data_IF_900773980547
#
_entry.id   IF_900773980547
#
_cell.length_a   1.000
_cell.length_b   1.000
_cell.length_c   1.000
_cell.angle_alpha   90.00
_cell.angle_beta   90.00
_cell.angle_gamma   90.00
#
_symmetry.space_group_name_H-M   'P 1'
#
loop_
_entity.id
_entity.type
_entity.pdbx_description
1 polymer ?
#
# COMPACT_ATOMS: atom_id res chain seq x y z
N UNK A 1 -1.32 -8.79 32.15
CA UNK A 1 -0.24 -9.95 31.94
C UNK A 1 -0.59 -11.19 32.16
N UNK A 2 -1.61 -11.95 33.08
CA UNK A 2 -2.27 -12.66 32.82
C UNK A 2 -3.16 -13.62 32.14
N UNK A 3 -3.71 -12.37 31.22
CA UNK A 3 -4.31 -13.05 30.23
C UNK A 3 -4.35 -13.28 29.04
N UNK A 4 -3.35 -12.35 28.70
CA UNK A 4 -2.45 -12.72 27.47
C UNK A 4 -1.60 -13.80 26.94
N UNK A 5 -0.56 -14.15 27.98
CA UNK A 5 0.01 -15.48 27.91
C UNK A 5 -1.23 -16.47 27.95
N UNK A 6 -1.80 -16.69 29.16
CA UNK A 6 -2.89 -17.66 29.01
C UNK A 6 -3.46 -17.74 27.68
N UNK A 7 -3.87 -17.10 26.56
CA UNK A 7 -4.43 -17.71 25.09
C UNK A 7 -3.25 -17.86 24.37
N UNK A 8 -1.92 -17.28 24.60
CA UNK A 8 -0.49 -17.93 24.13
C UNK A 8 -0.49 -19.59 24.56
N UNK A 9 -1.36 -20.01 25.35
CA UNK A 9 -0.50 -20.97 26.05
C UNK A 9 -1.54 -22.10 25.63
N UNK A 10 -2.82 -21.43 25.74
CA UNK A 10 -3.62 -22.54 25.24
C UNK A 10 -3.91 -23.61 23.99
N UNK A 11 -2.69 -23.23 22.94
CA UNK A 11 -2.74 -23.78 21.52
C UNK A 11 -3.81 -24.19 20.73
N UNK A 12 -4.27 -23.06 20.70
CA UNK A 12 -5.75 -22.89 19.82
C UNK A 12 -5.50 -21.89 18.93
N UNK A 13 -4.47 -22.08 18.00
CA UNK A 13 -4.46 -21.59 16.35
C UNK A 13 -4.32 -19.73 16.33
N UNK A 14 -2.89 -19.67 16.43
CA UNK A 14 -2.70 -18.26 16.49
C UNK A 14 -2.49 -18.96 14.73
N UNK A 15 -2.84 -18.63 13.76
CA UNK A 15 -2.40 -18.86 12.25
C UNK A 15 -1.11 -17.85 12.29
N UNK A 16 0.33 -18.37 12.55
CA UNK A 16 1.85 -17.64 12.01
C UNK A 16 1.74 -17.54 10.60
N UNK A 17 1.62 -16.09 10.61
CA UNK A 17 1.35 -15.68 8.99
C UNK A 17 2.39 -16.09 8.00
N UNK A 18 2.01 -16.41 7.10
CA UNK A 18 2.41 -17.36 5.97
C UNK A 18 3.68 -16.12 5.34
N UNK A 19 3.79 -15.46 5.86
CA UNK A 19 4.92 -14.18 4.93
C UNK A 19 5.65 -13.34 6.06
N UNK A 20 6.70 -13.26 5.56
CA UNK A 20 7.62 -12.65 6.40
C UNK A 20 8.18 -11.31 5.95
N UNK A 21 7.44 -10.68 4.99
CA UNK A 21 7.74 -9.27 4.25
C UNK A 21 6.39 -9.04 3.83
N UNK A 22 6.00 -7.47 4.43
CA UNK A 22 5.10 -6.84 4.13
C UNK A 22 5.19 -6.09 2.64
N UNK A 23 5.44 -6.66 1.38
CA UNK A 23 6.04 -5.50 -0.18
C UNK A 23 4.89 -5.38 -0.67
N UNK A 24 3.78 -6.38 -0.87
CA UNK A 24 2.61 -5.81 -1.79
C UNK A 24 1.33 -5.95 -0.71
N UNK A 25 0.11 -5.71 -0.63
CA UNK A 25 -0.85 -6.05 -0.45
C UNK A 25 -0.98 -7.40 -0.69
N UNK A 26 -1.08 -7.88 -2.00
CA UNK A 26 -1.38 -9.22 -2.55
C UNK A 26 -0.33 -10.47 -1.50
N UNK A 27 0.49 -10.06 -0.89
CA UNK A 27 1.71 -10.76 -0.32
C UNK A 27 0.06 -11.37 1.02
N UNK A 28 -0.97 -10.83 1.34
CA UNK A 28 -1.87 -11.50 2.06
C UNK A 28 -3.02 -12.28 1.53
N UNK A 29 -3.30 -13.11 2.35
CA UNK A 29 -4.65 -13.58 1.53
C UNK A 29 -5.70 -13.11 2.20
N UNK A 30 -6.75 -13.45 2.56
CA UNK A 30 -8.65 -12.28 3.10
C UNK A 30 -8.18 -12.84 4.47
N UNK A 31 -8.06 -14.24 4.49
CA UNK A 31 -7.94 -14.92 6.25
C UNK A 31 -6.73 -13.97 7.08
N UNK A 32 -5.83 -14.05 6.40
CA UNK A 32 -4.45 -13.09 7.12
C UNK A 32 -5.13 -11.56 7.26
N UNK A 33 -5.51 -11.14 6.17
CA UNK A 33 -6.20 -9.82 6.60
C UNK A 33 -6.84 -10.09 7.44
N UNK A 34 -7.93 -10.86 7.90
CA UNK A 34 -9.30 -10.91 8.72
C UNK A 34 -8.87 -10.91 9.93
N UNK A 35 -7.85 -11.70 9.97
CA UNK A 35 -7.17 -11.91 11.51
C UNK A 35 -6.12 -10.74 11.90
N UNK A 36 -5.20 -9.39 10.96
CA UNK A 36 -4.66 -8.69 11.25
C UNK A 36 -5.85 -7.37 11.22
N UNK A 37 -7.11 -7.64 11.19
CA UNK A 37 -7.98 -6.77 11.72
C UNK A 37 -8.71 -7.33 13.06
N UNK A 38 -9.12 -8.50 13.21
CA UNK A 38 -9.67 -8.68 14.43
C UNK A 38 -8.51 -8.20 15.41
N UNK A 39 -7.07 -8.28 15.27
CA UNK A 39 -6.13 -7.92 16.23
C UNK A 39 -6.19 -6.04 16.45
N UNK A 40 -6.02 -5.29 15.29
CA UNK A 40 -6.61 -4.43 15.37
C UNK A 40 -7.44 -4.01 15.67
N UNK A 41 -8.83 -4.39 15.78
CA UNK A 41 -10.28 -4.37 16.36
C UNK A 41 -9.91 -4.39 18.16
N UNK A 42 -9.14 -4.88 18.62
CA UNK A 42 -8.68 -5.35 19.91
C UNK A 42 -8.18 -4.09 20.29
N UNK A 43 -6.93 -3.84 19.93
CA UNK A 43 -5.77 -2.55 20.17
C UNK A 43 -6.47 -1.33 19.95
N UNK A 44 -7.69 -1.02 19.01
CA UNK A 44 -8.47 0.37 18.69
C UNK A 44 -9.61 -0.64 20.41
N UNK A 45 -9.80 -0.98 20.51
CA UNK A 45 -10.52 -1.16 22.04
C UNK A 45 -10.19 -0.83 22.90
N UNK A 46 -8.70 -0.99 23.22
CA UNK A 46 -8.36 -1.23 24.63
C UNK A 46 -6.78 -1.24 23.76
N UNK A 47 -6.03 0.40 23.48
CA UNK A 47 -4.91 0.29 23.14
C UNK A 47 -4.02 0.02 24.36
N UNK A 48 -4.00 0.02 25.28
CA UNK A 48 -3.48 0.50 26.87
C UNK A 48 -3.30 -1.15 27.12
N UNK A 49 -3.50 -2.31 26.77
CA UNK A 49 -3.20 -3.69 26.99
C UNK A 49 -2.37 -3.98 25.89
N UNK A 50 -2.24 -3.21 25.39
CA UNK A 50 -0.89 -3.62 24.04
C UNK A 50 0.42 -3.09 24.57
N UNK A 51 0.65 -2.12 25.63
CA UNK A 51 1.74 -1.09 25.84
C UNK A 51 3.72 -1.74 25.86
N UNK A 52 3.19 -3.08 26.17
CA UNK A 52 4.23 -3.90 26.41
C UNK A 52 4.49 -4.71 25.21
N UNK A 53 4.09 -5.22 24.43
CA UNK A 53 3.45 -5.99 23.46
C UNK A 53 4.74 -6.11 22.43
N UNK A 54 5.45 -4.87 22.36
CA UNK A 54 7.36 -4.96 21.36
C UNK A 54 8.06 -4.28 22.32
N UNK A 55 7.73 -4.78 23.54
CA UNK A 55 8.86 -4.10 24.76
C UNK A 55 10.08 -5.12 24.27
N UNK A 56 11.60 -4.00 24.00
CA UNK A 56 12.75 -4.75 23.70
C UNK A 56 13.09 -4.85 22.25
N UNK A 57 12.19 -4.45 21.46
CA UNK A 57 11.83 -4.71 19.84
C UNK A 57 12.12 -3.35 19.41
N UNK A 58 13.17 -3.33 18.59
CA UNK A 58 13.78 -2.13 17.69
C UNK A 58 13.40 -2.21 16.32
N UNK A 59 12.21 -0.88 15.82
CA UNK A 59 11.93 -0.88 14.26
C UNK A 59 13.38 0.69 13.82
N UNK A 60 13.69 0.02 12.29
CA UNK A 60 14.10 0.92 11.64
C UNK A 60 13.35 1.36 10.51
N UNK A 61 13.36 3.02 10.83
CA UNK A 61 12.84 4.04 9.45
C UNK A 61 13.62 4.01 8.84
N UNK A 62 13.22 3.40 7.55
CA UNK A 62 14.66 4.04 6.78
C UNK A 62 13.36 4.91 5.24
N UNK A 63 13.75 6.33 5.79
CA UNK A 63 12.63 7.23 4.61
C UNK A 63 13.88 7.67 3.67
N UNK A 64 14.09 7.25 2.46
CA UNK A 64 14.57 8.01 1.30
C UNK A 64 13.74 8.80 0.27
N UNK A 65 12.27 9.30 0.78
CA UNK A 65 11.67 10.30 0.54
C UNK A 65 11.03 11.07 1.54
N UNK A 66 11.04 11.94 1.37
CA UNK A 66 9.97 12.62 2.74
C UNK A 66 8.71 11.97 2.55
N UNK A 67 8.28 12.02 4.14
CA UNK A 67 6.44 11.42 4.83
C UNK A 67 6.68 11.53 6.00
N UNK A 68 6.43 12.59 6.01
CA UNK A 68 5.44 12.80 7.59
C UNK A 68 4.61 11.97 8.06
N UNK A 69 3.66 11.49 7.41
CA UNK A 69 2.51 11.14 8.14
C UNK A 69 2.69 9.50 8.44
N UNK A 70 3.55 9.16 7.49
CA UNK A 70 3.20 7.42 7.17
C UNK A 70 4.40 7.39 8.42
N UNK A 71 5.78 8.28 8.26
CA UNK A 71 7.07 8.07 9.45
C UNK A 71 6.29 7.87 10.63
N UNK A 72 5.33 9.29 11.38
CA UNK A 72 4.80 9.58 12.50
C UNK A 72 4.03 8.13 12.85
N UNK A 73 3.41 7.79 11.82
CA UNK A 73 2.40 6.44 11.97
C UNK A 73 3.36 5.12 12.35
N UNK A 74 4.19 5.55 12.10
CA UNK A 74 5.24 3.78 11.99
C UNK A 74 5.92 4.03 13.73
N UNK A 75 6.41 5.02 13.23
CA UNK A 75 7.02 5.49 15.20
C UNK A 75 6.02 5.34 16.35
N UNK A 76 5.01 5.79 15.83
CA UNK A 76 3.99 5.85 17.06
C UNK A 76 3.01 4.51 17.34
N UNK A 77 3.18 3.72 16.34
CA UNK A 77 2.36 2.51 16.31
C UNK A 77 3.54 1.89 17.32
N UNK A 78 5.11 1.71 16.66
CA UNK A 78 6.02 1.07 17.76
C UNK A 78 6.17 1.31 19.13
N UNK A 79 6.06 2.68 19.20
CA UNK A 79 6.10 3.74 20.68
C UNK A 79 5.12 2.87 21.48
N UNK A 80 3.95 2.72 21.08
CA UNK A 80 2.84 2.84 22.01
C UNK A 80 2.36 1.06 22.03
N UNK A 81 3.30 0.52 21.23
CA UNK A 81 3.41 -1.14 21.72
C UNK A 81 4.79 -1.65 22.52
N UNK A 82 5.54 -0.83 23.18
CA UNK A 82 6.62 -0.44 23.69
C UNK A 82 7.68 -0.70 23.46
N UNK A 83 7.63 -0.75 22.17
CA UNK A 83 9.34 -0.80 21.09
C UNK A 83 9.95 0.52 21.35
N UNK A 84 11.23 0.30 20.73
CA UNK A 84 12.02 1.50 20.06
C UNK A 84 12.08 1.87 18.92
N UNK A 85 12.28 3.23 18.56
CA UNK A 85 12.66 3.32 16.73
C UNK A 85 13.60 4.26 16.50
N UNK A 86 14.76 3.60 15.92
CA UNK A 86 15.37 4.47 14.77
C UNK A 86 15.40 4.58 13.25
N UNK A 87 16.16 5.70 12.39
CA UNK A 87 16.09 5.30 11.23
C UNK A 87 16.35 7.01 11.05
N UNK A 88 16.43 7.27 9.35
CA UNK A 88 16.19 8.85 8.71
C UNK A 88 15.54 8.41 7.82
N UNK A 89 15.32 9.84 7.56
CA UNK A 89 13.98 10.84 6.97
C UNK A 89 14.90 11.62 5.34
N UNK A 90 15.80 11.83 5.85
CA UNK A 90 16.59 12.30 4.52
C UNK A 90 17.75 11.77 4.25
N UNK A 91 17.79 10.68 3.08
CA UNK A 91 19.08 10.12 2.54
C UNK A 91 20.85 10.79 2.34
N UNK A 92 20.24 11.86 2.99
CA UNK A 92 21.58 12.79 2.19
C UNK A 92 22.22 12.64 4.06
N UNK A 93 21.54 13.09 5.00
CA UNK A 93 21.71 12.72 5.90
C UNK A 93 22.57 11.02 6.84
N UNK A 94 22.52 10.02 6.09
CA UNK A 94 23.26 8.96 5.97
C UNK A 94 24.13 8.76 5.04
N UNK A 95 24.93 6.66 5.00
CA UNK A 95 25.91 6.55 4.23
C UNK A 95 25.55 6.57 3.03
N UNK A 96 24.40 6.26 2.63
CA UNK A 96 23.66 6.79 0.57
C UNK A 96 24.33 7.80 0.39
N UNK A 97 24.14 8.93 1.05
CA UNK A 97 25.00 10.56 0.37
C UNK A 97 26.53 9.96 -0.04
N UNK A 98 27.11 8.93 0.56
CA UNK A 98 28.63 9.13 -0.23
C UNK A 98 28.70 7.28 -0.91
N UNK A 99 27.57 6.72 -1.44
CA UNK A 99 27.22 6.03 -2.56
C UNK A 99 27.32 4.51 -2.07
N UNK A 100 27.00 4.47 -0.66
CA UNK A 100 26.41 2.96 -0.10
C UNK A 100 25.23 2.55 -0.97
N UNK A 101 25.66 1.31 -1.17
CA UNK A 101 24.43 0.30 -1.61
C UNK A 101 23.14 -0.36 -0.83
N UNK A 102 22.08 -0.12 -1.43
CA UNK A 102 20.59 -0.54 -0.54
C UNK A 102 20.86 -1.81 0.04
N UNK A 103 21.61 -2.75 -0.64
CA UNK A 103 22.14 -4.37 -0.28
C UNK A 103 22.93 -4.04 1.45
N UNK A 104 23.94 -3.13 1.23
CA UNK A 104 24.68 -2.94 2.64
C UNK A 104 23.85 -2.39 3.61
N UNK A 105 23.21 -1.07 3.29
CA UNK A 105 22.61 -0.30 4.35
C UNK A 105 21.73 -1.26 4.79
N UNK A 106 20.56 -2.81 4.39
CA UNK A 106 19.83 -3.46 4.47
C UNK A 106 20.44 -4.38 5.60
N UNK A 107 21.52 -5.21 5.10
CA UNK A 107 22.75 -5.64 6.22
C UNK A 107 22.58 -5.52 6.93
N UNK A 108 23.40 -4.03 7.22
CA UNK A 108 23.79 -3.43 8.27
C UNK A 108 22.24 -3.13 9.22
N UNK A 109 21.42 -2.73 8.65
CA UNK A 109 20.50 -2.19 9.30
C UNK A 109 19.75 -3.57 10.49
N UNK A 110 19.54 -4.44 9.78
CA UNK A 110 19.11 -6.01 9.90
C UNK A 110 20.30 -6.46 10.92
N UNK A 111 21.44 -6.01 11.35
CA UNK A 111 22.10 -6.30 12.56
C UNK A 111 21.59 -5.62 13.83
N UNK A 112 21.03 -4.13 13.65
CA UNK A 112 20.25 -3.54 14.22
C UNK A 112 18.99 -3.64 15.08
N UNK A 113 18.39 -3.73 13.95
CA UNK A 113 17.11 -3.95 14.24
C UNK A 113 16.10 -5.12 14.14
N UNK A 114 14.20 -5.34 14.66
CA UNK A 114 14.06 -6.73 14.40
C UNK A 114 13.26 -6.37 13.59
N UNK A 115 12.59 -5.24 12.92
CA UNK A 115 11.80 -4.96 11.58
C UNK A 115 12.00 -3.43 10.57
N UNK A 116 12.67 -3.86 9.96
CA UNK A 116 12.44 -2.61 8.74
C UNK A 116 11.16 -2.03 8.21
N UNK A 117 10.73 -0.61 8.41
CA UNK A 117 10.34 0.02 7.29
C UNK A 117 10.98 0.94 6.36
N UNK A 118 10.48 0.50 5.13
CA UNK A 118 11.00 1.47 4.22
C UNK A 118 10.38 2.23 3.37
N UNK A 119 10.67 3.42 2.89
CA UNK A 119 9.74 4.42 1.89
C UNK A 119 10.98 4.71 0.91
N UNK A 120 10.88 4.23 -0.28
CA UNK A 120 11.64 4.72 -1.41
C UNK A 120 11.01 4.98 -2.68
N UNK A 121 12.09 5.96 -3.63
CA UNK A 121 11.38 6.94 -4.62
C UNK A 121 11.35 5.50 -5.59
N UNK A 122 12.30 4.84 -5.25
CA UNK A 122 12.25 3.87 -6.62
C UNK A 122 11.23 2.48 -6.53
N UNK A 123 10.92 2.60 -7.50
CA UNK A 123 9.70 1.00 -7.44
C UNK A 123 10.76 -0.12 -7.44
N UNK A 124 9.88 -0.98 -6.62
CA UNK A 124 10.43 -2.26 -6.06
C UNK A 124 11.61 -2.30 -5.04
N UNK A 125 11.93 -1.23 -4.80
CA UNK A 125 12.86 -0.50 -3.52
C UNK A 125 12.88 -1.72 -2.40
N UNK A 126 11.63 -1.87 -1.84
CA UNK A 126 11.24 -3.12 -0.48
C UNK A 126 11.43 -4.46 -0.91
N UNK A 127 10.87 -5.05 -2.17
CA UNK A 127 11.03 -5.89 -2.65
C UNK A 127 13.04 -6.14 -2.89
N UNK A 128 13.49 -5.25 -3.44
CA UNK A 128 15.39 -5.54 -3.18
C UNK A 128 16.02 -5.77 -2.05
N UNK A 129 14.87 -4.72 -1.03
CA UNK A 129 15.50 -5.03 0.83
C UNK A 129 15.52 -6.31 0.79
N UNK A 130 14.26 -7.01 0.56
CA UNK A 130 13.42 -7.99 1.20
C UNK A 130 14.72 -9.35 1.00
N UNK A 131 15.56 -9.17 -0.60
CA UNK A 131 16.40 -10.13 -0.83
C UNK A 131 17.62 -10.36 0.25
N UNK A 132 18.21 -9.20 0.91
CA UNK A 132 19.22 -8.93 1.76
C UNK A 132 18.89 -8.86 3.17
N UNK A 133 17.82 -8.99 3.72
CA UNK A 133 17.29 -7.88 5.03
C UNK A 133 16.93 -9.75 5.66
N UNK A 134 17.43 -9.72 6.83
CA UNK A 134 17.74 -11.19 8.20
C UNK A 134 16.37 -10.68 8.67
N UNK A 135 15.77 -9.49 8.98
CA UNK A 135 14.59 -9.16 9.55
C UNK A 135 13.32 -8.94 8.62
N UNK A 136 12.19 -8.66 9.22
CA UNK A 136 10.86 -8.62 8.52
C UNK A 136 10.92 -7.31 8.04
N UNK A 137 11.04 -6.73 6.82
CA UNK A 137 10.89 -5.77 5.98
C UNK A 137 9.15 -5.08 5.78
N UNK A 138 8.72 -4.00 5.57
CA UNK A 138 7.66 -3.48 5.87
C UNK A 138 7.98 -2.22 4.34
N UNK A 139 6.47 -2.39 3.57
CA UNK A 139 6.88 -1.21 2.26
C UNK A 139 5.98 -0.45 2.78
N UNK A 140 6.67 0.83 3.28
CA UNK A 140 5.75 2.07 3.52
C UNK A 140 5.75 3.15 2.45
N UNK A 141 5.37 2.64 1.13
CA UNK A 141 5.61 3.28 -0.30
C UNK A 141 6.96 2.88 -0.73
N UNK A 142 6.70 2.88 -1.94
CA UNK A 142 7.65 2.78 -3.01
C UNK A 142 7.24 3.31 -4.60
N UNK A 143 7.65 4.72 -5.08
CA UNK A 143 7.88 5.46 -5.83
C UNK A 143 6.30 5.54 -6.39
N UNK A 144 6.26 5.24 -7.24
CA UNK A 144 4.53 5.34 -8.31
C UNK A 144 3.93 3.32 -8.14
N UNK A 145 4.61 3.03 -7.72
CA UNK A 145 4.32 1.29 -7.62
C UNK A 145 3.06 1.25 -6.52
N UNK A 146 4.16 0.66 -5.28
CA UNK A 146 2.77 -0.35 -4.28
C UNK A 146 2.26 0.83 -2.57
N UNK A 147 2.02 1.41 -2.04
CA UNK A 147 1.62 1.18 -0.53
C UNK A 147 0.73 0.30 0.27
N UNK A 148 1.25 -1.03 0.48
CA UNK A 148 -0.08 -1.69 1.08
C UNK A 148 -0.26 -0.95 2.95
N UNK A 149 0.64 -0.40 3.11
CA UNK A 149 0.02 -0.18 4.63
C UNK A 149 -0.67 1.25 4.34
N UNK A 150 -1.41 2.03 2.87
CA UNK A 150 -1.95 2.59 2.97
C UNK A 150 -3.60 2.13 2.79
N UNK A 151 -3.41 0.81 1.89
CA UNK A 151 -4.69 -0.30 1.81
C UNK A 151 -5.22 -0.74 2.89
N UNK A 152 -3.87 -1.44 3.86
CA UNK A 152 -4.33 -1.45 5.20
C UNK A 152 -5.31 -0.66 5.84
N UNK A 153 -4.61 0.46 5.93
CA UNK A 153 -5.74 1.79 6.30
C UNK A 153 -7.22 1.87 6.13
N UNK A 154 -7.73 1.98 4.99
CA UNK A 154 -8.43 2.20 4.19
C UNK A 154 -9.06 1.23 4.86
N UNK A 155 -8.94 -0.55 4.28
CA UNK A 155 -10.00 -1.30 4.76
C UNK A 155 -9.65 -1.53 6.12
N UNK A 156 -9.26 -1.15 6.89
CA UNK A 156 -9.45 -1.29 8.64
C UNK A 156 -10.57 -0.37 8.57
N UNK A 157 -10.69 0.71 8.14
CA UNK A 157 -11.53 1.82 8.11
C UNK A 157 -12.76 1.23 7.81
N UNK A 158 -13.09 1.14 6.15
CA UNK A 158 -14.35 0.70 5.94
C UNK A 158 -14.42 -0.52 6.68
N UNK A 159 -14.06 -1.89 7.03
CA UNK A 159 -14.39 -2.75 7.91
C UNK A 159 -14.71 -2.36 9.87
N UNK A 160 -14.30 -1.29 10.24
CA UNK A 160 -14.91 -0.53 11.13
C UNK A 160 -16.14 0.37 11.42
N UNK A 161 -16.22 0.71 10.23
CA UNK A 161 -17.63 2.17 10.38
C UNK A 161 -18.46 1.53 9.63
N UNK A 162 -18.37 0.24 8.37
CA UNK A 162 -19.14 -0.55 7.82
C UNK A 162 -19.90 -1.83 8.39
N UNK A 163 -18.98 -2.23 9.19
CA UNK A 163 -18.94 -3.30 9.54
C UNK A 163 -18.60 -5.00 8.69
N UNK A 164 -19.04 -4.07 7.34
CA UNK A 164 -18.43 -5.27 6.27
C UNK A 164 -17.56 -4.69 5.16
N UNK A 165 -16.34 -5.51 4.64
CA UNK A 165 -15.93 -5.05 3.25
C UNK A 165 -17.01 -5.78 1.77
N UNK A 166 -17.61 -6.88 2.16
CA UNK A 166 -18.62 -7.93 0.87
C UNK A 166 -19.57 -6.78 0.78
N UNK A 167 -20.13 -6.74 -0.43
CA UNK A 167 -21.03 -6.08 -0.82
C UNK A 167 -20.98 -4.17 -0.83
N UNK A 168 -19.85 -3.96 -0.88
CA UNK A 168 -19.41 -2.54 -0.91
C UNK A 168 -19.15 -1.92 -1.91
N UNK A 169 -20.38 -0.72 -2.17
CA UNK A 169 -20.28 0.26 -3.52
C UNK A 169 -19.50 1.02 -3.22
N UNK A 170 -18.09 1.13 -3.89
CA UNK A 170 -16.79 2.27 -3.65
C UNK A 170 -17.06 2.99 -5.15
N UNK A 171 -17.03 4.24 -4.65
CA UNK A 171 -16.40 5.52 -5.59
C UNK A 171 -15.19 5.80 -6.02
N UNK A 172 -14.46 5.54 -6.25
CA UNK A 172 -12.49 6.41 -6.61
C UNK A 172 -12.52 7.07 -7.64
N UNK A 173 -12.84 8.48 -6.79
CA UNK A 173 -12.79 9.68 -7.60
C UNK A 173 -11.27 10.61 -7.54
N UNK A 174 -11.00 10.97 -8.93
CA UNK A 174 -9.60 11.92 -9.10
C UNK A 174 -8.97 11.15 -10.24
N UNK A 175 -7.60 11.41 -9.93
CA UNK A 175 -6.64 10.76 -10.65
C UNK A 175 -6.56 9.57 -10.81
N UNK A 176 -7.14 8.32 -11.42
CA UNK A 176 -7.29 7.03 -11.64
C UNK A 176 -5.88 6.55 -11.98
N UNK A 177 -5.31 7.39 -13.31
CA UNK A 177 -4.20 7.05 -14.04
C UNK A 177 -3.14 6.59 -12.99
N UNK A 178 -2.62 7.47 -12.67
CA UNK A 178 -1.74 7.93 -11.50
C UNK A 178 -1.47 7.59 -9.94
N UNK A 179 -3.06 7.40 -9.85
CA UNK A 179 -3.24 6.78 -8.34
C UNK A 179 -3.11 5.55 -8.06
N UNK A 180 -1.25 5.27 -7.24
CA UNK A 180 -0.76 4.06 -6.97
C UNK A 180 -2.03 3.36 -5.32
N UNK A 181 -2.52 4.71 -4.96
CA UNK A 181 -3.39 3.93 -3.94
C UNK A 181 -4.57 3.66 -4.27
N UNK A 182 -5.73 3.97 -5.23
CA UNK A 182 -6.48 3.39 -6.22
C UNK A 182 -6.22 1.92 -6.36
N UNK A 183 -5.23 1.97 -7.22
CA UNK A 183 -4.43 0.61 -8.11
C UNK A 183 -4.73 -0.62 -6.65
N UNK A 184 -4.17 -0.31 -5.82
CA UNK A 184 -4.06 -0.77 -4.88
C UNK A 184 -4.88 -1.32 -4.11
N UNK A 185 -5.51 -0.54 -4.25
CA UNK A 185 -7.36 -0.55 -3.06
C UNK A 185 -8.00 -1.67 -4.02
N UNK A 186 -7.61 -1.59 -5.48
CA UNK A 186 -9.00 -2.38 -6.58
C UNK A 186 -8.29 -3.52 -6.34
N UNK A 187 -7.12 -3.79 -5.86
CA UNK A 187 -6.40 -5.33 -6.08
C UNK A 187 -6.55 -5.96 -4.73
N UNK A 188 -6.86 -4.96 -3.49
CA UNK A 188 -7.44 -5.62 -2.52
C UNK A 188 -8.69 -6.02 -1.91
N UNK A 189 -9.67 -5.10 -2.56
CA UNK A 189 -10.89 -4.82 -2.86
C UNK A 189 -11.66 -6.41 -3.26
N UNK A 190 -10.35 -6.82 -4.40
CA UNK A 190 -10.89 -8.00 -5.33
C UNK A 190 -10.68 -9.28 -4.70
N UNK A 191 -10.80 -9.00 -3.48
CA UNK A 191 -10.44 -10.68 -2.40
C UNK A 191 -11.72 -10.50 -1.66
N UNK A 192 -12.65 -9.83 -1.84
CA UNK A 192 -13.75 -9.56 -1.30
C UNK A 192 -15.13 -9.51 -2.37
N UNK A 193 -16.18 -10.36 -1.64
CA UNK A 193 -17.45 -10.51 -3.18
C UNK A 193 -18.59 -9.56 -3.24
N UNK A 194 -18.98 -9.40 -3.93
CA UNK A 194 -19.94 -8.56 -4.39
C UNK A 194 -19.21 -7.24 -4.09
N UNK A 195 -18.22 -6.09 -4.47
CA UNK A 195 -17.54 -5.13 -4.14
C UNK A 195 -18.16 -4.53 -5.68
N UNK A 196 -18.73 -3.21 -5.60
CA UNK A 196 -18.98 -2.52 -6.71
C UNK A 196 -18.28 -0.84 -6.64
N UNK A 197 -17.25 -0.99 -7.91
CA UNK A 197 -16.90 0.35 -8.60
C UNK A 197 -17.60 0.83 -9.02
N UNK A 198 -17.22 2.19 -8.90
CA UNK A 198 -17.52 3.11 -9.15
C UNK A 198 -16.12 4.53 -9.86
N UNK A 199 -15.74 4.48 -10.77
CA UNK A 199 -14.44 4.70 -11.19
C UNK A 199 -14.59 6.21 -11.98
N UNK A 200 -14.51 7.45 -11.21
CA UNK A 200 -15.07 8.68 -11.38
C UNK A 200 -13.79 9.74 -11.78
N UNK A 201 -13.40 9.80 -13.07
CA UNK A 201 -12.48 10.25 -13.52
C UNK A 201 -12.85 11.48 -14.63
N UNK A 202 -11.95 12.96 -14.61
CA UNK A 202 -11.77 12.81 -16.40
C UNK A 202 -11.21 11.57 -16.98
N UNK A 203 -11.40 12.01 -18.32
CA UNK A 203 -10.98 10.93 -19.68
C UNK A 203 -9.65 10.50 -19.57
N UNK A 204 -8.81 11.80 -19.31
CA UNK A 204 -7.26 11.21 -19.26
C UNK A 204 -6.50 11.01 -18.39
N UNK A 205 -7.43 11.23 -17.19
CA UNK A 205 -6.86 10.47 -15.43
C UNK A 205 -7.77 9.53 -15.41
N UNK A 206 -8.42 8.64 -16.75
CA UNK A 206 -8.82 7.38 -16.82
C UNK A 206 -8.10 5.86 -15.93
N UNK A 207 -8.86 5.00 -15.60
CA UNK A 207 -7.83 3.79 -15.07
C UNK A 207 -7.15 3.47 -16.29
N UNK A 208 -6.27 3.35 -15.77
CA UNK A 208 -4.91 2.91 -17.05
C UNK A 208 -5.79 1.32 -17.54
N UNK A 209 -5.39 0.30 -18.95
CA UNK A 209 -5.81 -0.63 -19.48
C UNK A 209 -5.35 -1.74 -18.54
N UNK A 210 -4.43 -2.22 -18.90
CA UNK A 210 -3.97 -3.45 -17.31
C UNK A 210 -4.73 -3.37 -15.77
N UNK A 211 -5.34 -2.39 -15.67
CA UNK A 211 -6.15 -1.87 -14.48
C UNK A 211 -7.81 -2.61 -14.89
N UNK A 212 -8.12 -2.35 -15.74
CA UNK A 212 -8.98 -2.59 -16.72
C UNK A 212 -9.19 -4.22 -16.88
N UNK A 213 -8.37 -4.91 -17.59
CA UNK A 213 -7.87 -6.00 -17.72
C UNK A 213 -8.32 -6.61 -16.62
N UNK A 214 -7.37 -6.18 -15.84
CA UNK A 214 -6.93 -6.97 -13.99
C UNK A 214 -8.95 -7.27 -13.63
N UNK A 215 -9.53 -6.04 -13.83
CA UNK A 215 -10.69 -6.29 -13.65
C UNK A 215 -11.87 -7.23 -13.98
N UNK A 216 -11.79 -6.96 -15.28
CA UNK A 216 -12.56 -7.83 -16.10
C UNK A 216 -12.27 -9.33 -16.05
N UNK A 217 -11.05 -9.42 -16.06
CA UNK A 217 -10.48 -11.44 -15.50
C UNK A 217 -10.93 -11.66 -14.20
N UNK A 218 -11.05 -10.90 -13.47
CA UNK A 218 -11.38 -11.65 -11.83
C UNK A 218 -13.07 -11.12 -12.21
N UNK A 219 -13.77 -10.87 -13.38
CA UNK A 219 -15.50 -10.88 -12.88
C UNK A 219 -15.95 -9.77 -12.47
N UNK A 220 -15.54 -8.62 -12.27
CA UNK A 220 -15.41 -7.77 -10.77
C UNK A 220 -16.38 -6.39 -11.85
N UNK A 221 -17.62 -6.13 -11.12
CA UNK A 221 -18.35 -5.45 -11.27
C UNK A 221 -17.85 -3.98 -11.33
N UNK A 222 -17.66 -3.04 -12.57
CA UNK A 222 -17.12 -1.87 -12.47
C UNK A 222 -17.81 -0.32 -13.62
N UNK A 223 -18.19 0.57 -13.26
CA UNK A 223 -18.35 1.53 -14.00
C UNK A 223 -17.60 2.60 -14.25
N UNK A 224 -17.43 3.09 -15.44
CA UNK A 224 -16.69 4.00 -15.51
C UNK A 224 -17.55 5.41 -15.71
N UNK A 225 -17.28 6.45 -15.17
CA UNK A 225 -17.83 7.72 -14.88
C UNK A 225 -16.92 8.77 -15.17
N UNK A 226 -17.73 9.88 -15.61
CA UNK A 226 -17.09 11.18 -15.93
C UNK A 226 -17.68 12.37 -14.49
N UNK A 227 -18.68 11.88 -14.07
CA UNK A 227 -19.34 12.94 -13.27
C UNK A 227 -19.69 12.19 -11.61
N UNK A 228 -19.22 13.06 -10.66
CA UNK A 228 -19.83 12.63 -9.42
C UNK A 228 -21.10 12.37 -8.95
N UNK A 229 -21.47 13.69 -9.18
CA UNK A 229 -23.25 13.72 -8.36
C UNK A 229 -23.91 12.78 -8.69
N UNK A 230 -23.94 12.37 -10.40
CA UNK A 230 -24.96 11.31 -10.41
C UNK A 230 -25.05 9.79 -9.91
N UNK A 231 -23.73 9.64 -9.07
CA UNK A 231 -23.39 8.12 -8.69
C UNK A 231 -23.26 8.25 -6.48
N UNK A 232 -23.19 9.70 -6.27
CA UNK A 232 -23.11 9.84 -4.96
C UNK A 232 -24.64 9.27 -4.10
N UNK A 233 -25.44 9.33 -4.45
CA UNK A 233 -26.68 8.09 -3.82
C UNK A 233 -26.78 6.53 -3.77
N UNK A 234 -25.66 5.84 -4.81
CA UNK A 234 -25.61 4.84 -4.50
C UNK A 234 -24.09 3.84 -4.01
N UNK A 235 -23.51 5.47 -3.36
CA UNK A 235 -22.26 5.17 -2.52
C UNK A 235 -21.84 4.66 -1.10
N UNK A 236 -21.38 3.29 -0.84
CA UNK A 236 -21.19 3.44 0.63
C UNK A 236 -20.10 4.34 0.79
N UNK A 237 -18.90 4.03 0.10
CA UNK A 237 -17.54 4.80 0.18
C UNK A 237 -17.14 5.20 -1.25
N UNK A 238 -17.29 6.87 -0.14
CA UNK A 238 -16.45 7.96 -1.46
C UNK A 238 -15.21 8.23 -1.02
N UNK A 239 -13.91 7.18 -2.19
CA UNK A 239 -12.55 7.79 -1.78
C UNK A 239 -11.76 8.63 -2.67
N UNK A 240 -11.54 9.84 -2.46
CA UNK A 240 -11.58 11.01 -3.36
C UNK A 240 -9.96 10.53 -2.99
N UNK A 241 -9.18 11.25 -4.03
CA UNK A 241 -7.45 11.50 -4.46
C UNK A 241 -7.62 12.97 -5.25
N UNK A 242 -6.11 13.48 -4.65
CA UNK A 242 -6.07 14.29 -5.66
C UNK A 242 -5.30 14.33 -6.78
N UNK A 243 -5.51 15.39 -7.69
CA UNK A 243 -4.29 15.33 -8.75
C UNK A 243 -3.46 16.21 -8.43
N UNK A 244 -2.87 15.03 -8.79
CA UNK A 244 -1.32 15.21 -8.62
C UNK A 244 -0.18 15.96 -9.94
N UNK A 245 -0.45 16.96 -9.68
CA UNK A 245 0.79 18.14 -10.61
C UNK A 245 1.90 17.53 -10.98
N UNK A 246 2.78 16.97 -10.29
CA UNK A 246 4.03 16.12 -10.63
C UNK A 246 3.98 15.31 -11.45
N UNK A 247 2.87 14.67 -11.96
CA UNK A 247 2.67 13.78 -13.33
C UNK A 247 2.04 13.79 -13.84
N UNK A 248 1.75 15.42 -14.91
CA UNK A 248 1.80 15.72 -15.73
C UNK A 248 2.90 16.68 -16.40
N UNK A 249 3.39 15.97 -17.71
CA UNK A 249 4.31 16.58 -18.82
C UNK A 249 3.78 17.92 -18.96
N UNK A 250 2.63 18.27 -19.25
CA UNK A 250 1.82 19.63 -20.06
C UNK A 250 1.15 20.11 -18.58
N UNK A 251 1.51 21.62 -18.27
CA UNK A 251 0.96 22.43 -17.17
C UNK A 251 -0.20 22.56 -17.57
N UNK A 252 -1.31 22.88 -18.87
CA UNK A 252 -2.15 22.98 -19.33
C UNK A 252 -3.09 22.05 -19.09
N UNK A 253 -2.33 20.64 -19.46
CA UNK A 253 -3.64 19.91 -19.10
C UNK A 253 -3.89 19.65 -17.60
N UNK A 254 -2.75 19.89 -16.66
CA UNK A 254 -2.99 19.97 -15.09
C UNK A 254 -4.30 21.23 -14.53
N UNK A 255 -3.81 22.11 -15.43
CA UNK A 255 -5.18 23.36 -15.30
C UNK A 255 -6.18 23.15 -15.54
N UNK A 256 -6.44 22.31 -16.86
CA UNK A 256 -8.21 21.69 -17.47
C UNK A 256 -8.03 20.92 -16.50
N UNK A 257 -7.77 19.94 -15.28
CA UNK A 257 -8.10 18.80 -14.28
C UNK A 257 -8.10 18.88 -13.13
N UNK A 258 -7.38 20.17 -12.58
CA UNK A 258 -7.17 20.72 -11.08
C UNK A 258 -9.14 21.43 -11.10
N UNK A 259 -9.22 21.22 -9.78
CA UNK A 259 -10.47 20.83 -9.20
C UNK A 259 -11.93 20.49 -9.82
N UNK A 260 -11.81 19.50 -10.72
CA UNK A 260 -12.89 19.41 -11.94
C UNK A 260 -14.04 18.73 -10.75
N UNK A 261 -12.91 17.93 -9.47
CA UNK A 261 -14.07 17.14 -8.28
C UNK A 261 -13.63 17.93 -7.27
N UNK A 262 -14.55 19.04 -6.71
CA UNK A 262 -14.36 19.19 -5.38
C UNK A 262 -15.51 19.06 -4.47
N UNK A 263 -15.42 18.75 -3.33
CA UNK A 263 -16.41 17.59 -2.95
C UNK A 263 -16.76 18.99 -1.78
N UNK A 264 -17.87 19.29 -1.88
CA UNK A 264 -18.61 19.85 -1.03
C UNK A 264 -20.11 19.74 -0.50
N UNK A 265 -20.22 20.76 0.86
CA UNK A 265 -21.51 20.52 1.53
C UNK A 265 -22.41 20.10 0.53
N UNK A 266 -22.69 20.85 0.02
CA UNK A 266 -23.99 21.10 -1.38
C UNK A 266 -24.27 20.04 -2.23
N UNK A 267 -23.06 19.38 -2.48
CA UNK A 267 -22.68 17.86 -2.68
C UNK A 267 -23.02 17.02 -2.22
N UNK A 268 -22.88 16.82 -0.95
CA UNK A 268 -23.08 15.96 -0.14
C UNK A 268 -24.56 15.50 0.19
N UNK A 269 -25.68 16.63 0.01
CA UNK A 269 -27.28 16.31 0.07
C UNK A 269 -27.70 15.12 -0.76
N UNK A 270 -27.06 14.94 -1.67
CA UNK A 270 -27.39 13.39 -2.30
C UNK A 270 -26.83 12.09 -1.88
N UNK A 271 -26.25 12.38 -1.17
CA UNK A 271 -24.87 11.16 -0.47
C UNK A 271 -26.14 10.36 0.32
N UNK A 272 -25.95 9.50 0.38
CA UNK A 272 -26.33 8.33 1.80
C UNK A 272 -25.97 9.12 3.09
N UNK A 273 -27.02 9.24 3.89
CA UNK A 273 -26.46 9.32 4.94
C UNK A 273 -25.27 8.60 6.18
N UNK A 274 -25.02 7.47 5.57
CA UNK A 274 -24.22 6.25 6.29
C UNK A 274 -22.44 6.63 5.02
N UNK A 275 -22.77 7.11 3.85
CA UNK A 275 -21.58 6.89 2.97
C UNK A 275 -19.98 7.70 3.91
N UNK A 276 -19.74 6.66 3.93
CA UNK A 276 -17.83 7.32 4.37
C UNK A 276 -17.19 8.02 3.04
N UNK A 277 -16.58 8.88 3.37
CA UNK A 277 -16.00 9.79 2.46
C UNK A 277 -13.91 9.46 3.31
N UNK A 278 -13.34 8.96 2.19
CA UNK A 278 -11.89 8.59 2.94
C UNK A 278 -11.10 9.40 1.90
N UNK A 279 -9.94 9.43 2.41
CA UNK A 279 -8.77 10.54 1.76
C UNK A 279 -7.60 9.98 1.97
N UNK A 280 -6.52 9.17 1.17
CA UNK A 280 -4.99 9.10 1.79
C UNK A 280 -4.17 10.29 2.00
N UNK A 281 -5.00 11.35 2.01
CA UNK A 281 -3.89 12.63 2.57
C UNK A 281 -2.75 12.68 1.82
N UNK A 282 -1.90 13.93 1.35
CA UNK A 282 -2.65 15.19 1.96
C UNK A 282 -3.91 15.84 0.84
N UNK A 283 -4.43 16.34 1.57
CA UNK A 283 -5.62 17.04 0.19
C UNK A 283 -5.15 18.01 0.10
N UNK A 284 -5.63 19.17 -0.79
CA UNK A 284 -5.29 20.20 -1.55
C UNK A 284 -6.42 20.71 -1.78
N UNK A 285 -6.94 20.83 -2.72
CA UNK A 285 -8.48 21.79 -3.01
C UNK A 285 -9.46 20.62 -3.20
N UNK A 286 -9.44 19.37 -3.47
CA UNK A 286 -10.06 18.38 -4.02
C UNK A 286 -11.83 18.15 -3.12
N UNK A 287 -11.27 18.47 -1.21
CA UNK A 287 -12.22 18.37 -0.62
C UNK A 287 -12.52 19.75 -0.40
N UNK A 288 -13.49 20.51 -0.07
CA UNK A 288 -13.60 21.65 0.64
C UNK A 288 -13.69 21.34 2.33
N UNK A 289 -13.02 22.93 2.90
CA UNK A 289 -12.78 22.38 4.49
C UNK A 289 -13.89 22.39 4.94
N UNK A 290 -15.46 23.27 4.87
CA UNK A 290 -16.98 22.95 5.30
C UNK A 290 -17.10 21.53 5.61
N UNK A 291 -16.77 20.29 4.43
CA UNK A 291 -16.59 18.64 4.62
C UNK A 291 -15.75 18.06 5.97
N UNK A 292 -15.04 19.65 6.72
CA UNK A 292 -14.37 18.05 7.83
C UNK A 292 -15.88 18.15 8.72
N UNK A 293 -16.98 19.00 8.97
CA UNK A 293 -17.64 18.70 9.92
C UNK A 293 -18.63 18.07 9.82
N UNK A 294 -18.77 17.55 8.29
CA UNK A 294 -19.50 16.12 8.14
C UNK A 294 -19.11 15.18 8.98
N UNK A 295 -20.26 14.23 9.36
CA UNK A 295 -19.79 13.01 10.09
C UNK A 295 -19.33 11.90 9.40
N UNK A 296 -19.20 11.81 8.03
CA UNK A 296 -19.16 11.32 7.46
C UNK A 296 -17.72 11.39 6.41
N UNK A 297 -16.90 12.25 6.85
CA UNK A 297 -15.50 12.72 6.64
C UNK A 297 -14.72 11.88 7.72
N UNK A 298 -14.23 10.60 7.15
CA UNK A 298 -13.31 9.47 8.02
C UNK A 298 -11.84 10.22 7.79
N UNK A 299 -11.44 10.65 6.98
CA UNK A 299 -10.33 11.05 6.61
C UNK A 299 -9.30 11.02 7.36
N UNK A 300 -9.71 11.65 8.81
CA UNK A 300 -8.51 11.93 9.68
C UNK A 300 -8.79 10.45 10.39
N UNK A 301 -10.00 9.93 11.12
CA UNK A 301 -10.06 8.34 11.34
C UNK A 301 -9.14 7.11 10.67
N UNK A 302 -9.76 7.63 9.25
CA UNK A 302 -8.69 6.63 8.67
C UNK A 302 -7.13 6.69 8.58
N UNK A 303 -6.61 8.12 8.76
CA UNK A 303 -5.10 8.29 9.62
C UNK A 303 -5.07 7.12 10.67
N UNK A 304 -5.60 7.81 11.70
CA UNK A 304 -5.79 6.86 13.13
C UNK A 304 -6.44 5.55 12.70
N UNK A 305 -6.82 4.49 11.93
CA UNK A 305 -7.15 3.17 11.98
C UNK A 305 -5.91 2.51 11.36
N UNK A 306 -5.36 3.60 10.31
CA UNK A 306 -3.78 3.55 10.07
C UNK A 306 -2.88 3.30 10.88
N UNK A 307 -2.67 3.73 11.83
CA UNK A 307 -1.55 3.71 13.17
C UNK A 307 -2.00 2.19 13.83
N UNK A 308 -3.00 2.16 14.03
CA UNK A 308 -4.15 0.95 14.66
C UNK A 308 -3.41 -0.46 14.15
N UNK A 309 -3.74 -0.19 12.66
CA UNK A 309 -3.13 -1.44 11.65
C UNK A 309 -1.86 -2.06 11.91
N UNK A 310 -0.95 -0.49 11.58
CA UNK A 310 0.61 -1.22 11.81
C UNK A 310 1.20 -1.30 13.27
N UNK A 311 0.27 -1.10 14.22
CA UNK A 311 0.32 -1.96 15.42
C UNK A 311 0.19 -3.52 15.47
N UNK A 312 -1.31 -3.82 15.01
CA UNK A 312 -1.29 -5.55 14.35
C UNK A 312 -0.05 -5.88 13.47
N UNK A 313 -0.41 -4.97 12.44
CA UNK A 313 0.94 -5.57 11.94
C UNK A 313 2.59 -5.64 12.47
N UNK A 314 3.01 -4.36 13.16
CA UNK A 314 4.53 -4.74 13.84
C UNK A 314 4.36 -5.65 15.28
N UNK A 315 3.38 -6.25 15.59
CA UNK A 315 3.26 -7.05 16.51
C UNK A 315 3.59 -8.54 15.74
N UNK A 316 2.93 -8.63 14.46
CA UNK A 316 2.84 -9.66 13.89
C UNK A 316 4.30 -10.29 13.51
N UNK A 317 4.98 -9.16 12.68
CA UNK A 317 6.17 -9.01 12.14
C UNK A 317 7.39 -9.27 13.09
N UNK A 318 7.46 -8.06 14.18
CA UNK A 318 8.26 -7.69 14.82
C UNK A 318 8.56 -8.75 16.05
N UNK A 319 7.46 -9.69 16.65
CA UNK A 319 7.52 -10.57 17.72
C UNK A 319 7.37 -11.92 17.85
N UNK A 320 6.72 -12.33 16.23
CA UNK A 320 6.46 -14.04 15.96
C UNK A 320 7.59 -14.00 15.30
N UNK A 321 7.97 -15.85 15.31
CA UNK A 321 9.27 -16.56 14.69
C UNK A 321 8.36 -16.66 13.39
N UNK A 322 9.88 -16.06 12.65
CA UNK A 322 9.56 -16.14 10.76
C UNK A 322 9.94 -16.95 10.26
N UNK A 323 9.50 -17.80 9.34
CA UNK A 323 9.87 -18.30 7.97
C UNK A 323 11.17 -17.56 7.30
N UNK A 324 11.64 -18.08 6.49
CA UNK A 324 12.25 -17.66 5.77
C UNK A 324 12.36 -17.82 4.85
N UNK A 325 11.44 -16.64 3.52
CA UNK A 325 11.11 -16.80 2.50
C UNK A 325 11.77 -17.89 1.34
N UNK A 326 10.79 -18.51 0.57
CA UNK A 326 11.61 -19.86 -0.30
C UNK A 326 12.74 -18.71 -1.18
N UNK A 327 13.82 -19.11 -2.19
CA UNK A 327 14.30 -18.48 -2.95
C UNK A 327 13.21 -18.41 -4.13
N UNK A 328 13.24 -17.19 -4.63
CA UNK A 328 12.62 -17.21 -5.93
C UNK A 328 13.30 -16.99 -6.74
N UNK A 329 12.80 -17.96 -7.77
CA UNK A 329 13.26 -18.61 -9.36
C UNK A 329 13.69 -17.57 -10.20
N UNK A 330 15.39 -17.23 -10.47
CA UNK A 330 16.06 -16.54 -10.64
C UNK A 330 15.60 -16.62 -12.55
N UNK A 331 15.04 -15.63 -12.76
CA UNK A 331 14.47 -15.53 -14.40
C UNK A 331 15.87 -14.96 -15.46
N UNK A 332 15.57 -15.50 -16.14
CA UNK A 332 16.27 -14.77 -17.65
C UNK A 332 17.20 -13.48 -17.61
N UNK A 333 18.36 -13.38 -18.20
CA UNK A 333 19.04 -11.99 -18.73
C UNK A 333 18.22 -10.67 -18.84
N UNK A 334 17.22 -10.41 -18.82
CA UNK A 334 16.11 -9.56 -19.45
C UNK A 334 15.77 -8.45 -18.17
N UNK A 335 16.62 -7.47 -18.89
CA UNK A 335 16.81 -6.28 -17.76
C UNK A 335 15.77 -5.39 -17.86
N UNK A 336 14.95 -4.50 -16.97
CA UNK A 336 13.77 -4.00 -16.83
C UNK A 336 13.91 -2.59 -17.96
N UNK A 337 13.08 -1.99 -17.95
CA UNK A 337 13.09 -0.98 -19.03
C UNK A 337 12.46 0.40 -18.04
N UNK A 338 11.72 0.25 -17.08
CA UNK A 338 11.32 1.23 -16.56
C UNK A 338 12.37 2.09 -15.89
N UNK A 339 11.96 3.41 -16.28
CA UNK A 339 13.21 4.42 -15.39
C UNK A 339 13.32 4.36 -14.28
N UNK A 340 12.03 4.04 -13.57
CA UNK A 340 11.78 4.47 -12.05
C UNK A 340 12.27 2.46 -11.18
N UNK A 341 12.52 1.75 -12.15
CA UNK A 341 12.99 0.34 -11.25
C UNK A 341 14.09 0.64 -10.64
N UNK A 342 14.19 -0.27 -9.35
CA UNK A 342 15.27 -0.14 -8.57
C UNK A 342 16.51 -1.26 -8.99
N UNK A 343 16.20 -1.64 -9.97
CA UNK A 343 17.31 -2.83 -11.05
C UNK A 343 18.18 -1.68 -11.65
N UNK A 344 17.38 -0.42 -12.35
CA UNK A 344 18.36 0.32 -13.06
C UNK A 344 19.54 1.43 -11.95
N UNK A 345 19.26 1.51 -10.45
CA UNK A 345 20.36 1.83 -9.87
C UNK A 345 21.07 1.45 -9.34
N UNK A 346 20.46 -0.06 -8.60
CA UNK A 346 21.44 -1.44 -7.58
C UNK A 346 21.85 -2.33 -8.98
N UNK A 347 22.20 -2.55 -9.82
CA UNK A 347 23.14 -3.01 -11.33
C UNK A 347 23.69 -4.58 -10.24
N UNK A 348 23.79 -4.85 -8.71
CA UNK A 348 23.80 -6.03 -8.80
C UNK A 348 22.96 -7.08 -8.18
N UNK A 349 21.38 -6.31 -8.27
CA UNK A 349 20.06 -7.30 -8.15
C UNK A 349 20.43 -8.27 -9.22
N UNK A 350 19.61 -9.44 -9.05
CA UNK A 350 19.24 -10.48 -10.09
C UNK A 350 18.46 -10.15 -10.53
N UNK A 351 17.87 -10.50 -12.18
CA UNK A 351 17.08 -10.09 -12.85
C UNK A 351 16.02 -11.16 -12.71
N UNK A 352 15.13 -10.56 -11.15
CA UNK A 352 14.08 -11.78 -11.34
C UNK A 352 12.82 -11.93 -12.21
N UNK A 353 12.15 -12.05 -12.33
CA UNK A 353 10.98 -12.07 -13.03
C UNK A 353 9.75 -13.06 -13.00
N UNK A 354 8.51 -12.27 -12.88
CA UNK A 354 6.92 -13.51 -12.60
C UNK A 354 6.49 -13.39 -13.78
N UNK A 355 5.46 -14.59 -13.67
CA UNK A 355 4.23 -15.31 -14.75
C UNK A 355 3.32 -14.33 -14.01
N UNK A 356 2.81 -13.76 -14.96
CA UNK A 356 1.28 -12.81 -15.08
C UNK A 356 0.21 -13.77 -15.76
N UNK A 357 -0.50 -13.70 -16.13
CA UNK A 357 -1.86 -13.77 -16.81
C UNK A 357 -1.67 -12.93 -17.85
N UNK A 358 -1.28 -11.51 -17.97
CA UNK A 358 -1.07 -10.52 -18.83
C UNK A 358 0.86 -10.78 -19.45
N UNK A 359 1.33 -11.86 -18.90
CA UNK A 359 2.56 -12.11 -19.71
C UNK A 359 3.74 -12.07 -18.69
N UNK A 360 5.17 -11.50 -18.55
CA UNK A 360 5.77 -11.67 -18.16
C UNK A 360 6.39 -10.05 -17.26
N UNK A 361 6.70 -10.09 -16.49
CA UNK A 361 6.50 -8.85 -15.58
C UNK A 361 7.89 -8.57 -14.86
N UNK A 362 8.05 -7.61 -14.53
CA UNK A 362 9.86 -7.61 -13.66
C UNK A 362 9.04 -7.83 -12.25
N UNK A 363 9.62 -9.12 -11.68
CA UNK A 363 9.37 -8.77 -10.44
C UNK A 363 9.82 -7.74 -9.07
N UNK A 364 10.39 -6.48 -9.65
CA UNK A 364 10.48 -6.11 -8.85
C UNK A 364 9.45 -4.91 -8.14
N UNK A 365 8.85 -4.19 -9.95
CA UNK A 365 8.25 -3.28 -10.40
C UNK A 365 7.35 -3.35 -11.12
N UNK A 366 6.40 -4.77 -11.61
CA UNK A 366 5.51 -4.97 -12.03
C UNK A 366 5.35 -4.36 -13.55
N UNK A 367 6.26 -4.44 -14.10
CA UNK A 367 6.16 -3.54 -15.45
C UNK A 367 6.51 -4.84 -16.09
N UNK A 368 5.66 -5.15 -17.60
CA UNK A 368 5.56 -5.62 -18.39
C UNK A 368 7.20 -6.03 -18.96
N UNK A 369 7.00 -6.64 -19.00
CA UNK A 369 8.90 -6.97 -20.22
C UNK A 369 8.33 -7.42 -21.43
N UNK A 370 9.45 -6.83 -22.59
CA UNK A 370 9.30 -7.18 -23.22
C UNK A 370 9.32 -9.06 -24.30
N UNK A 371 8.50 -9.36 -24.63
CA UNK A 371 8.53 -10.57 -25.51
C UNK A 371 9.76 -10.74 -25.78
N UNK A 372 10.69 -12.12 -25.30
CA UNK A 372 11.69 -12.27 -25.86
C UNK A 372 11.43 -12.68 -27.38
N UNK A 373 12.93 -12.01 -27.81
CA UNK A 373 12.64 -12.46 -29.82
C UNK A 373 12.56 -13.88 -29.87
N UNK A 374 11.59 -14.70 -30.48
CA UNK A 374 11.89 -15.63 -31.16
C UNK A 374 12.93 -16.31 -31.27
N UNK A 375 13.79 -17.26 -30.81
CA UNK A 375 15.10 -17.75 -30.77
C UNK A 375 15.63 -18.16 -32.40
N UNK A 376 14.22 -18.32 -33.24
CA UNK A 376 14.25 -18.69 -34.52
C UNK A 376 14.56 -18.02 -35.64
N UNK A 377 14.95 -16.76 -35.49
CA UNK A 377 15.14 -15.96 -36.68
C UNK A 377 17.08 -15.57 -36.70
N UNK A 378 17.76 -16.32 -35.83
CA UNK A 378 19.09 -16.30 -35.92
C UNK A 378 20.04 -17.08 -36.75
N UNK A 379 18.83 -18.11 -37.11
CA UNK A 379 19.41 -19.29 -38.03
C UNK A 379 19.30 -18.91 -39.63
N UNK A 380 18.56 -18.05 -39.72
CA UNK A 380 17.99 -17.43 -41.28
C UNK A 380 19.78 -16.96 -42.17
N UNK A 381 20.76 -16.42 -41.56
CA UNK A 381 21.41 -15.38 -42.15
C UNK A 381 22.61 -15.92 -41.64
N UNK A 382 22.89 -17.46 -42.00
CA UNK A 382 25.03 -18.09 -42.68
C UNK A 382 24.50 -18.44 -43.94
#
# INVERSE_FOLDING_TARGET
MIKWEKSMRNGKGLLTMSFRHLIDFGDLTRAEWEELYQRCAQIMDDPTAFSEACKGRIQANLFFEPSTRTKFSFQTAMLRLGGTVFGFDDPNSSSTAKGETLKDTIKMVSAYADVIVMRNPKEGAAKAASLYSEVPVINAGDGGHMHPTQTLADLTTIQRYRGAIDGVSIGLCGDLKNGRTVHSLIKALAKFDDVKFYLISPRELAIPDYMRSFMQERGLWFREVTGLEPVLPRLDVLYMTRIQRERFSDPLAYERNKGVYVLTQRKLERAKPDMMILHPLPRVDEIALDVDDDPRALYFEQARCGMYARMALLMDLACQPHRRPEPVAIGTRQLCRNPNCITLTEPYLPPLVKETPEGRCCAFCDQRLPEEPCAEAEKAGQ
#
